data_IF_853423450959
#
_entry.id   IF_853423450959
#
_cell.length_a   1.000
_cell.length_b   1.000
_cell.length_c   1.000
_cell.angle_alpha   90.00
_cell.angle_beta   90.00
_cell.angle_gamma   90.00
#
_symmetry.space_group_name_H-M   'P 1'
#
loop_
_entity.id
_entity.type
_entity.pdbx_description
1 polymer ?
#
# COMPACT_ATOMS: atom_id res chain seq x y z
N UNK A 1 -40.13 54.40 61.86
CA UNK A 1 -38.70 53.61 61.84
C UNK A 1 -39.55 51.83 61.48
N UNK A 2 -39.19 51.90 60.09
CA UNK A 2 -39.59 50.21 59.23
C UNK A 2 -38.86 50.86 58.11
N UNK A 3 -37.56 50.33 57.68
CA UNK A 3 -37.18 50.52 56.01
C UNK A 3 -37.64 48.90 55.98
N UNK A 4 -37.89 48.93 54.29
CA UNK A 4 -37.96 47.23 53.78
C UNK A 4 -37.58 47.57 52.31
N UNK A 5 -36.15 47.29 52.26
CA UNK A 5 -35.04 47.28 51.11
C UNK A 5 -35.32 46.58 50.06
N UNK A 6 -35.76 46.56 48.83
CA UNK A 6 -36.20 46.57 47.64
C UNK A 6 -34.81 45.49 47.01
N UNK A 7 -35.02 43.72 47.05
CA UNK A 7 -33.58 43.28 46.84
C UNK A 7 -33.74 42.93 45.27
N UNK A 8 -32.48 43.54 44.60
CA UNK A 8 -32.56 43.74 43.01
C UNK A 8 -31.75 41.99 43.09
N UNK A 9 -32.21 40.85 42.05
CA UNK A 9 -31.37 39.77 41.84
C UNK A 9 -30.38 39.87 40.92
N UNK A 10 -29.18 40.11 40.76
CA UNK A 10 -28.46 39.70 40.17
C UNK A 10 -27.75 38.93 39.55
N UNK A 11 -28.78 38.54 38.05
CA UNK A 11 -28.05 37.63 37.76
C UNK A 11 -26.80 37.26 37.18
N UNK A 12 -26.36 36.86 37.64
CA UNK A 12 -24.37 36.86 36.99
C UNK A 12 -24.64 35.62 35.94
N UNK A 13 -24.66 36.40 34.93
CA UNK A 13 -24.39 35.26 33.34
C UNK A 13 -22.80 35.67 33.55
N UNK A 14 -22.18 34.40 33.92
CA UNK A 14 -20.32 34.21 33.66
C UNK A 14 -20.77 33.42 32.34
N UNK A 15 -20.05 34.65 31.41
CA UNK A 15 -20.03 34.55 30.24
C UNK A 15 -18.31 33.28 30.30
N UNK A 16 -18.51 32.33 30.05
CA UNK A 16 -16.99 31.94 30.15
C UNK A 16 -16.91 31.89 28.78
N UNK A 17 -15.63 32.81 28.82
CA UNK A 17 -14.31 33.41 27.92
C UNK A 17 -13.86 32.28 27.30
N UNK A 18 -14.34 31.28 26.07
CA UNK A 18 -13.85 30.86 25.32
C UNK A 18 -12.01 31.37 24.77
N UNK A 19 -11.25 30.52 25.71
CA UNK A 19 -9.71 30.91 25.45
C UNK A 19 -9.53 30.66 23.70
N UNK A 20 -8.95 31.50 23.05
CA UNK A 20 -8.75 31.37 21.77
C UNK A 20 -7.39 31.15 21.18
N UNK A 21 -6.98 30.11 22.32
CA UNK A 21 -5.90 29.39 22.05
C UNK A 21 -6.49 27.91 22.13
N UNK A 22 -7.35 27.30 22.34
CA UNK A 22 -8.21 26.01 22.17
C UNK A 22 -8.57 25.59 20.82
N UNK A 23 -8.05 26.16 19.83
CA UNK A 23 -8.03 25.30 18.34
C UNK A 23 -7.34 24.26 18.84
N UNK A 24 -7.55 23.29 19.23
CA UNK A 24 -7.62 21.90 19.13
C UNK A 24 -6.82 21.58 17.14
N UNK A 25 -6.08 21.95 17.14
CA UNK A 25 -5.40 21.54 15.82
C UNK A 25 -5.47 20.00 15.74
N UNK A 26 -6.56 19.87 14.57
CA UNK A 26 -6.80 18.43 14.29
C UNK A 26 -6.52 18.30 13.43
N UNK A 27 -5.02 17.70 13.74
CA UNK A 27 -3.91 17.37 13.24
C UNK A 27 -3.87 15.98 12.05
N UNK A 28 -4.23 16.97 10.69
CA UNK A 28 -4.68 16.70 9.56
C UNK A 28 -3.21 15.73 8.93
N UNK A 29 -3.87 14.26 9.72
CA UNK A 29 -3.06 13.62 9.42
C UNK A 29 -2.31 13.26 7.81
N UNK A 30 -0.97 13.81 7.20
CA UNK A 30 -0.58 14.58 6.03
C UNK A 30 -0.71 13.21 5.05
N UNK A 31 -0.75 11.59 5.77
CA UNK A 31 -0.91 10.71 5.09
C UNK A 31 0.31 10.33 4.54
N UNK A 32 1.27 11.05 4.63
CA UNK A 32 3.15 11.10 3.42
C UNK A 32 3.59 10.16 4.50
N UNK A 33 3.51 10.12 5.54
CA UNK A 33 3.95 8.56 6.58
C UNK A 33 4.01 7.23 5.98
N UNK A 34 2.82 7.37 5.04
CA UNK A 34 2.48 6.21 4.34
C UNK A 34 3.29 5.50 3.03
N UNK A 35 4.02 6.66 2.41
CA UNK A 35 4.79 6.21 1.33
C UNK A 35 6.87 6.38 1.90
N UNK A 36 6.76 5.10 2.03
CA UNK A 36 8.64 5.19 1.94
C UNK A 36 9.20 6.11 0.87
N UNK A 37 8.78 5.82 -0.53
CA UNK A 37 9.59 6.50 -1.79
C UNK A 37 9.43 6.73 -2.81
N UNK A 38 8.92 8.15 -2.98
CA UNK A 38 8.36 8.51 -4.00
C UNK A 38 9.52 9.36 -5.24
N UNK A 39 9.74 9.42 -6.37
CA UNK A 39 10.21 9.82 -7.34
C UNK A 39 9.17 10.76 -8.13
N UNK A 40 9.58 12.11 -8.61
CA UNK A 40 8.98 12.83 -9.37
C UNK A 40 7.37 12.81 -9.55
N UNK A 41 7.03 12.74 -8.55
CA UNK A 41 5.87 12.40 -8.06
C UNK A 41 5.61 12.73 -6.37
N UNK A 42 4.39 13.93 -5.92
CA UNK A 42 4.05 14.65 -5.04
C UNK A 42 3.14 14.37 -4.57
N UNK A 43 2.92 13.93 -2.83
CA UNK A 43 1.57 14.01 -2.55
C UNK A 43 0.96 15.14 -1.77
N UNK A 44 -0.41 15.41 -1.99
CA UNK A 44 -0.28 16.37 -2.13
C UNK A 44 -2.66 16.16 -1.23
N UNK A 45 -2.65 17.40 -0.78
CA UNK A 45 -4.43 17.19 0.09
C UNK A 45 -4.21 16.06 0.58
N UNK A 46 -3.42 15.52 1.57
CA UNK A 46 -3.49 14.46 2.48
C UNK A 46 -3.92 12.58 1.34
N UNK A 47 -4.37 12.90 0.17
CA UNK A 47 -4.70 11.61 -0.61
C UNK A 47 -4.43 11.89 -2.14
N UNK A 48 -3.58 13.14 -2.60
CA UNK A 48 -3.82 12.97 -4.05
C UNK A 48 -1.94 12.94 -4.40
N UNK A 49 -1.82 11.83 -5.26
CA UNK A 49 -0.41 11.74 -5.80
C UNK A 49 -0.54 12.50 -7.20
N UNK A 50 0.36 13.92 -7.11
CA UNK A 50 0.46 14.32 -8.76
C UNK A 50 1.96 14.34 -9.34
N UNK A 51 1.87 13.66 -10.96
CA UNK A 51 3.10 13.83 -11.28
C UNK A 51 4.23 15.29 -11.75
N UNK A 52 4.94 15.29 -11.05
CA UNK A 52 5.94 16.68 -11.36
C UNK A 52 7.38 16.22 -12.49
N UNK A 53 7.58 15.24 -12.93
CA UNK A 53 8.46 15.21 -13.66
C UNK A 53 8.48 15.98 -15.41
N UNK A 54 9.29 15.81 -15.75
CA UNK A 54 9.47 16.03 -17.42
C UNK A 54 8.74 15.16 -18.20
N UNK A 55 8.73 13.70 -18.32
CA UNK A 55 7.67 12.89 -18.84
C UNK A 55 8.10 12.94 -20.49
N UNK A 56 9.51 13.21 -20.67
CA UNK A 56 10.00 13.39 -21.96
C UNK A 56 10.71 11.77 -22.29
N UNK A 57 11.23 10.95 -21.06
CA UNK A 57 11.22 9.71 -21.96
C UNK A 57 11.04 8.84 -20.98
N UNK A 58 11.13 7.72 -21.50
CA UNK A 58 10.88 6.32 -20.87
C UNK A 58 11.65 6.11 -19.30
N UNK A 59 12.48 7.17 -18.88
CA UNK A 59 13.24 6.96 -17.85
C UNK A 59 12.71 8.43 -16.67
N UNK A 60 11.96 9.09 -16.87
CA UNK A 60 11.08 9.96 -16.29
C UNK A 60 9.85 9.64 -15.91
N UNK A 61 10.11 8.34 -15.77
CA UNK A 61 8.83 7.91 -14.57
C UNK A 61 8.50 8.23 -13.22
N UNK A 62 7.74 8.99 -13.11
CA UNK A 62 7.18 9.17 -11.56
C UNK A 62 7.14 7.69 -11.00
N UNK A 63 7.31 7.75 -9.97
CA UNK A 63 7.06 6.14 -8.94
C UNK A 63 7.00 6.30 -7.56
N UNK A 64 5.86 6.25 -7.10
CA UNK A 64 5.20 5.98 -5.08
C UNK A 64 5.22 4.37 -5.01
N UNK A 65 6.11 4.51 -4.19
CA UNK A 65 5.90 3.04 -3.26
C UNK A 65 5.50 2.99 -2.21
N UNK A 66 4.41 2.59 -1.35
CA UNK A 66 3.68 2.63 -0.19
C UNK A 66 4.80 2.05 0.56
N UNK A 67 4.92 2.25 2.48
CA UNK A 67 6.07 1.97 3.41
C UNK A 67 5.77 0.45 3.66
N UNK A 68 4.84 -0.37 4.00
CA UNK A 68 3.69 -1.28 4.41
C UNK A 68 3.61 -2.42 2.97
N UNK A 69 3.71 -3.43 2.81
CA UNK A 69 3.58 -4.45 1.83
C UNK A 69 2.00 -4.76 2.47
N UNK A 70 1.34 -5.32 1.37
CA UNK A 70 -0.02 -5.99 1.37
C UNK A 70 0.56 -7.31 1.96
N UNK A 71 -0.94 -7.36 3.15
CA UNK A 71 -1.12 -8.42 4.04
C UNK A 71 -2.55 -8.99 4.02
N UNK A 72 -2.71 -10.38 4.79
CA UNK A 72 -4.05 -10.57 4.83
C UNK A 72 -5.09 -9.56 5.68
N UNK A 73 -4.26 -8.81 6.33
CA UNK A 73 -5.66 -7.65 6.94
C UNK A 73 -5.62 -6.18 5.80
N UNK A 74 -4.75 -5.96 5.35
CA UNK A 74 -4.32 -5.09 4.15
C UNK A 74 -3.80 -5.63 2.86
N UNK A 75 -4.87 -6.18 2.79
CA UNK A 75 -4.69 -6.99 1.15
C UNK A 75 -5.31 -5.64 -0.69
N UNK A 76 -5.72 -5.17 -0.31
CA UNK A 76 -6.27 -4.28 -1.54
C UNK A 76 -6.61 -2.98 -1.35
N UNK A 77 -5.95 -2.19 -2.31
CA UNK A 77 -5.80 -0.56 -2.16
C UNK A 77 -6.67 -0.20 -3.60
N UNK A 78 -6.85 0.75 -3.70
CA UNK A 78 -7.81 1.65 -5.04
C UNK A 78 -6.82 3.12 -5.26
N UNK A 79 -7.22 3.66 -6.78
CA UNK A 79 -6.96 4.91 -6.88
C UNK A 79 -8.15 5.25 -7.67
N UNK A 80 -8.36 6.68 -7.76
CA UNK A 80 -9.19 7.17 -8.31
C UNK A 80 -8.42 8.68 -9.62
N UNK A 81 -8.45 7.72 -10.75
CA UNK A 81 -7.97 9.25 -11.66
C UNK A 81 -8.77 10.50 -11.91
N UNK A 82 -7.70 11.18 -10.92
CA UNK A 82 -8.30 12.72 -10.74
C UNK A 82 -8.14 13.38 -11.91
N UNK A 83 -7.00 13.12 -13.03
CA UNK A 83 -6.36 13.75 -14.12
C UNK A 83 -5.59 12.86 -14.76
N UNK A 84 -6.25 12.36 -15.93
CA UNK A 84 -5.06 11.73 -16.96
C UNK A 84 -3.87 12.20 -17.62
N UNK A 85 -3.92 13.34 -17.32
CA UNK A 85 -2.68 14.01 -18.25
C UNK A 85 -2.35 13.81 -19.46
N UNK A 86 -1.44 14.39 -20.11
CA UNK A 86 -1.52 14.24 -21.95
C UNK A 86 -1.84 12.65 -22.36
N UNK A 87 -1.22 11.97 -21.37
CA UNK A 87 -1.12 10.57 -21.87
C UNK A 87 -1.73 9.43 -21.18
N UNK A 88 -2.35 9.80 -20.14
CA UNK A 88 -2.95 8.61 -18.84
C UNK A 88 -2.06 7.46 -18.65
N UNK A 89 -0.50 7.67 -19.01
CA UNK A 89 0.96 6.74 -18.54
C UNK A 89 0.39 6.74 -17.05
N UNK A 90 -0.80 5.87 -16.44
CA UNK A 90 -0.91 5.80 -15.04
C UNK A 90 -0.80 4.25 -15.01
N UNK A 91 -0.17 3.60 -13.68
CA UNK A 91 0.31 2.34 -13.89
C UNK A 91 -0.35 2.14 -11.84
N UNK A 92 -0.84 0.96 -11.91
CA UNK A 92 -1.41 0.82 -10.66
C UNK A 92 -1.06 -0.69 -10.51
N UNK A 93 0.08 -1.05 -9.51
CA UNK A 93 0.49 -2.33 -9.20
C UNK A 93 0.91 -2.87 -7.72
N UNK A 94 1.54 -3.24 -8.00
CA UNK A 94 2.68 -4.03 -6.67
C UNK A 94 4.07 -4.33 -7.05
N UNK A 95 4.92 -3.75 -6.03
CA UNK A 95 6.30 -4.13 -6.78
C UNK A 95 6.73 -4.73 -4.92
N UNK A 96 8.16 -5.00 -5.39
CA UNK A 96 9.22 -5.85 -4.35
C UNK A 96 9.86 -4.98 -3.43
N UNK A 97 10.23 -4.46 -2.53
CA UNK A 97 11.11 -4.01 -1.85
C UNK A 97 11.64 -3.22 -2.46
N UNK A 98 12.35 -2.00 -2.78
CA UNK A 98 13.61 -1.18 -3.09
C UNK A 98 13.45 -1.56 -4.62
N UNK A 99 12.01 -1.26 -5.47
CA UNK A 99 12.05 -1.60 -6.40
C UNK A 99 12.64 -0.30 -7.45
N UNK A 100 13.11 -0.02 -9.04
CA UNK A 100 14.22 1.17 -9.20
C UNK A 100 12.93 2.40 -9.60
N UNK A 101 13.16 3.39 -9.11
CA UNK A 101 12.50 4.52 -8.95
C UNK A 101 11.98 5.31 -10.24
N UNK A 102 12.95 5.30 -11.36
CA UNK A 102 12.58 5.64 -12.40
C UNK A 102 11.77 4.41 -13.99
N UNK A 103 11.45 3.37 -12.96
CA UNK A 103 10.58 2.63 -13.88
C UNK A 103 8.88 1.96 -13.58
N UNK A 104 8.35 2.26 -13.99
CA UNK A 104 7.01 1.62 -14.06
C UNK A 104 7.03 0.20 -13.36
N UNK A 105 5.86 0.41 -11.93
CA UNK A 105 5.42 -1.07 -11.55
C UNK A 105 5.00 -2.03 -13.08
N UNK A 106 5.26 -3.46 -12.78
CA UNK A 106 5.39 -4.26 -13.66
C UNK A 106 6.70 -4.23 -14.79
N UNK A 107 7.34 -3.10 -14.81
CA UNK A 107 8.19 -3.35 -15.75
C UNK A 107 9.70 -4.12 -15.68
N UNK A 108 9.78 -4.40 -14.63
CA UNK A 108 10.77 -4.76 -13.89
C UNK A 108 10.69 -6.22 -13.03
N UNK A 109 11.45 -7.35 -12.77
CA UNK A 109 11.35 -8.33 -11.88
C UNK A 109 10.99 -8.08 -10.49
N UNK A 110 9.99 -8.76 -9.74
CA UNK A 110 9.51 -9.03 -8.71
C UNK A 110 8.03 -7.73 -8.70
N UNK A 111 7.97 -7.47 -10.15
CA UNK A 111 6.64 -6.52 -10.11
C UNK A 111 5.31 -7.06 -10.64
N UNK A 112 4.52 -6.62 -10.70
CA UNK A 112 3.21 -6.58 -11.81
C UNK A 112 2.53 -5.47 -11.42
N UNK A 113 1.67 -4.95 -12.54
CA UNK A 113 0.60 -3.31 -12.71
C UNK A 113 0.05 -3.59 -13.50
N UNK A 114 -1.13 -3.30 -14.00
CA UNK A 114 -2.14 -2.77 -14.68
C UNK A 114 -1.79 -1.27 -15.34
N UNK A 115 -1.57 -0.86 -16.23
CA UNK A 115 -1.41 0.05 -16.98
C UNK A 115 -2.78 0.73 -17.82
N UNK A 116 -2.97 2.16 -17.29
CA UNK A 116 -4.51 2.78 -17.43
C UNK A 116 -4.42 3.37 -19.27
N UNK A 117 -3.13 3.66 -19.75
CA UNK A 117 -3.28 4.19 -20.80
C UNK A 117 -3.23 2.65 -22.19
N UNK A 118 -3.28 1.68 -21.76
CA UNK A 118 -3.53 0.81 -22.95
C UNK A 118 -4.06 -0.56 -22.90
N UNK A 119 -4.51 -0.64 -21.07
CA UNK A 119 -5.31 -1.77 -20.43
C UNK A 119 -4.39 -3.32 -20.35
N UNK A 120 -2.99 -2.98 -20.13
CA UNK A 120 -2.48 -4.27 -20.33
C UNK A 120 -1.83 -5.01 -19.08
N UNK A 121 -1.67 -5.74 -18.71
CA UNK A 121 -1.15 -6.18 -17.63
C UNK A 121 0.69 -6.34 -17.81
N UNK A 122 1.70 -6.01 -17.00
CA UNK A 122 2.96 -5.91 -17.24
C UNK A 122 3.10 -6.72 -15.81
N UNK A 123 4.38 -8.19 -15.82
CA UNK A 123 4.66 -8.79 -15.13
C UNK A 123 6.13 -9.16 -15.03
N UNK A 124 6.78 -8.22 -14.55
CA UNK A 124 8.47 -8.38 -14.56
C UNK A 124 9.09 -7.83 -15.69
N UNK A 125 8.43 -7.41 -17.02
CA UNK A 125 8.71 -7.35 -18.13
C UNK A 125 8.21 -5.97 -18.87
N UNK A 126 9.47 -5.24 -19.48
CA UNK A 126 8.31 -4.16 -20.58
C UNK A 126 7.15 -4.27 -21.37
N UNK A 127 7.13 -5.68 -21.73
CA UNK A 127 6.44 -6.08 -22.52
C UNK A 127 4.98 -6.40 -21.75
N UNK A 128 4.07 -5.75 -22.29
CA UNK A 128 2.41 -5.88 -21.54
C UNK A 128 1.40 -7.24 -22.34
N UNK A 129 0.78 -7.30 -21.46
CA UNK A 129 -0.48 -8.74 -22.16
C UNK A 129 -1.54 -7.97 -22.34
N UNK A 130 -2.58 -8.35 -23.49
CA UNK A 130 -3.59 -8.00 -23.05
C UNK A 130 -4.45 -8.22 -21.48
N UNK A 131 -5.25 -7.64 -21.37
CA UNK A 131 -6.16 -7.88 -20.02
C UNK A 131 -7.12 -7.33 -19.49
N UNK A 132 -7.23 -6.20 -19.91
CA UNK A 132 -8.68 -5.50 -19.33
C UNK A 132 -8.08 -3.83 -20.35
N UNK A 133 -9.88 -3.24 -20.06
CA UNK A 133 -9.98 -2.14 -21.51
C UNK A 133 -9.34 -0.81 -20.56
N UNK A 134 -8.73 0.32 -21.65
CA UNK A 134 -7.84 0.97 -21.36
C UNK A 134 -8.96 2.27 -20.03
N UNK A 135 -8.31 3.17 -19.39
CA UNK A 135 -9.10 3.94 -18.15
C UNK A 135 -8.82 5.08 -18.36
N UNK A 136 -9.89 5.78 -18.13
CA UNK A 136 -9.93 7.76 -17.69
C UNK A 136 -10.12 8.15 -16.71
N UNK A 137 -10.33 9.50 -17.03
CA UNK A 137 -10.85 10.35 -15.77
C UNK A 137 -11.97 9.82 -15.01
N UNK A 138 -11.84 9.66 -13.53
CA UNK A 138 -12.83 9.23 -12.89
C UNK A 138 -13.05 7.50 -12.68
N UNK A 139 -12.34 6.95 -13.36
CA UNK A 139 -12.35 5.75 -13.12
C UNK A 139 -11.30 4.95 -11.82
N UNK A 140 -12.16 4.13 -11.12
CA UNK A 140 -11.43 3.49 -9.74
C UNK A 140 -10.63 2.60 -10.08
N UNK A 141 -9.44 2.08 -9.92
CA UNK A 141 -9.07 0.94 -10.14
C UNK A 141 -8.45 0.24 -8.71
N UNK A 142 -8.17 -0.76 -8.58
CA UNK A 142 -7.79 -1.60 -7.57
C UNK A 142 -7.04 -2.06 -7.62
N UNK A 143 -6.18 -2.88 -6.87
CA UNK A 143 -4.99 -3.77 -7.10
C UNK A 143 -5.64 -4.93 -5.59
N UNK A 144 -5.44 -5.78 -5.50
CA UNK A 144 -5.06 -7.08 -4.53
C UNK A 144 -4.56 -8.00 -4.32
N UNK A 145 -4.52 -8.86 -3.13
CA UNK A 145 -3.78 -9.85 -3.10
C UNK A 145 -4.76 -11.23 -2.32
N UNK A 146 -5.33 -12.46 -3.16
CA UNK A 146 -5.72 -13.03 -2.66
C UNK A 146 -5.21 -13.78 -1.88
N UNK A 147 -5.29 -13.80 -0.10
CA UNK A 147 -5.10 -14.61 0.71
C UNK A 147 -5.76 -15.54 1.42
N UNK A 148 -6.69 -16.14 0.14
CA UNK A 148 -7.55 -17.84 0.35
C UNK A 148 -6.77 -18.25 1.76
N UNK A 149 -7.24 -18.81 2.27
CA UNK A 149 -7.27 -20.06 3.17
C UNK A 149 -5.90 -20.84 2.82
N UNK A 150 -4.80 -20.69 2.40
CA UNK A 150 -3.94 -21.80 2.71
C UNK A 150 -3.24 -21.78 3.59
N UNK A 151 -3.43 -23.17 4.55
CA UNK A 151 -3.52 -23.47 6.00
C UNK A 151 -1.92 -22.85 6.46
N UNK A 152 -1.01 -22.86 5.24
CA UNK A 152 0.32 -22.42 5.67
C UNK A 152 0.32 -20.82 5.61
N UNK A 153 -0.87 -20.07 5.47
CA UNK A 153 -0.39 -18.20 5.68
C UNK A 153 -0.76 -18.28 7.31
N UNK A 154 -2.11 -19.16 7.66
CA UNK A 154 -2.20 -18.92 9.32
C UNK A 154 -0.93 -19.60 10.43
N UNK A 155 0.05 -20.52 9.87
CA UNK A 155 1.17 -20.68 10.83
C UNK A 155 2.80 -20.05 11.03
N UNK A 156 2.25 -19.27 9.67
CA UNK A 156 3.84 -17.82 9.90
C UNK A 156 3.46 -17.17 11.28
N UNK A 157 2.51 -17.21 11.92
CA UNK A 157 2.59 -16.16 12.97
C UNK A 157 2.14 -17.32 14.52
N UNK A 158 2.10 -18.53 14.36
CA UNK A 158 2.57 -19.02 15.13
C UNK A 158 3.50 -19.82 15.89
N UNK A 159 5.16 -19.74 14.74
CA UNK A 159 6.13 -20.08 15.57
C UNK A 159 6.67 -19.05 15.90
N UNK A 160 6.02 -18.24 16.21
CA UNK A 160 7.04 -16.96 16.90
C UNK A 160 5.80 -16.89 18.62
N UNK A 161 5.62 -17.99 18.83
CA UNK A 161 4.99 -17.88 20.43
C UNK A 161 5.07 -18.97 20.97
N UNK A 162 6.40 -19.62 20.78
CA UNK A 162 6.66 -21.34 21.16
C UNK A 162 7.52 -21.16 21.74
N UNK A 163 9.00 -20.81 21.89
CA UNK A 163 9.98 -20.43 21.87
C UNK A 163 10.12 -20.04 23.09
N UNK A 164 9.41 -20.36 24.42
CA UNK A 164 9.86 -19.95 26.16
C UNK A 164 9.62 -21.57 26.85
N UNK A 165 9.91 -22.57 26.80
CA UNK A 165 9.81 -23.57 27.14
C UNK A 165 11.22 -24.30 27.61
N UNK A 166 12.29 -23.52 28.19
CA UNK A 166 13.57 -24.08 28.61
C UNK A 166 12.47 -25.53 29.40
N UNK A 167 13.42 -27.07 29.08
CA UNK A 167 13.34 -27.82 29.46
C UNK A 167 14.84 -28.93 29.98
N UNK A 168 15.47 -28.62 31.04
CA UNK A 168 16.58 -28.89 31.69
C UNK A 168 16.62 -30.44 31.86
N UNK A 169 17.53 -31.44 31.55
CA UNK A 169 17.88 -32.37 32.14
C UNK A 169 18.19 -33.86 31.22
N UNK A 170 19.15 -33.92 31.06
CA UNK A 170 20.54 -34.78 31.78
C UNK A 170 21.06 -35.68 30.72
N UNK A 171 22.52 -35.68 30.93
CA UNK A 171 23.60 -36.68 30.86
C UNK A 171 23.22 -38.10 30.00
N UNK A 172 24.31 -37.89 28.77
CA UNK A 172 25.19 -38.28 28.47
C UNK A 172 25.70 -39.25 27.30
N UNK A 173 26.83 -40.03 26.71
CA UNK A 173 26.78 -40.18 25.15
C UNK A 173 26.93 -41.71 24.62
N UNK A 174 26.97 -41.77 23.19
CA UNK A 174 27.62 -42.85 23.09
C UNK A 174 27.36 -43.04 21.43
N UNK A 175 28.71 -42.72 20.59
CA UNK A 175 29.37 -43.19 19.53
C UNK A 175 28.48 -43.47 17.84
N UNK A 176 29.35 -42.70 16.99
CA UNK A 176 29.78 -43.29 15.82
C UNK A 176 28.84 -43.63 14.51
N UNK A 177 29.02 -42.55 13.39
CA UNK A 177 28.89 -42.77 12.30
C UNK A 177 27.92 -42.75 11.27
N UNK A 178 27.84 -42.02 10.40
CA UNK A 178 28.05 -41.27 9.15
C UNK A 178 27.58 -39.85 8.66
N UNK A 179 28.69 -39.86 7.87
CA UNK A 179 29.12 -38.92 7.12
C UNK A 179 27.91 -39.05 5.56
N UNK A 180 26.72 -37.98 5.32
CA UNK A 180 26.63 -37.53 4.62
C UNK A 180 25.68 -36.16 4.44
N UNK A 181 26.19 -35.04 4.47
CA UNK A 181 25.72 -33.65 4.33
C UNK A 181 25.18 -33.40 3.00
N UNK A 182 24.11 -33.85 2.53
CA UNK A 182 23.26 -33.37 1.66
C UNK A 182 22.34 -32.40 2.07
N UNK A 183 22.71 -31.38 2.85
CA UNK A 183 21.79 -29.79 2.96
C UNK A 183 21.26 -28.97 2.30
N UNK A 184 20.20 -29.91 1.57
CA UNK A 184 19.31 -29.16 0.96
C UNK A 184 19.01 -28.04 1.17
N UNK A 185 20.50 -26.94 0.93
CA UNK A 185 20.04 -25.50 0.62
C UNK A 185 18.83 -24.89 -0.58
N UNK A 186 17.09 -25.83 -0.36
CA UNK A 186 15.92 -25.16 -1.10
C UNK A 186 15.54 -23.59 -0.22
N UNK A 187 16.44 -22.80 -0.79
CA UNK A 187 15.55 -21.73 -0.36
C UNK A 187 13.72 -21.88 -0.22
N UNK A 188 13.00 -21.66 0.62
CA UNK A 188 11.59 -22.25 0.71
C UNK A 188 11.29 -21.53 -0.51
N UNK A 189 11.08 -22.19 -1.30
CA UNK A 189 9.91 -21.88 -2.85
C UNK A 189 8.89 -20.88 -2.64
N UNK A 190 9.01 -19.58 -2.81
CA UNK A 190 8.25 -18.80 -2.92
C UNK A 190 6.61 -18.79 -3.53
N UNK A 191 5.26 -18.93 -2.62
CA UNK A 191 4.40 -19.51 -2.84
C UNK A 191 3.82 -18.47 -3.92
N UNK A 192 3.63 -18.87 -5.00
CA UNK A 192 2.49 -18.27 -5.66
C UNK A 192 1.63 -17.14 -5.34
N UNK A 193 1.04 -16.25 -5.78
CA UNK A 193 -0.25 -15.77 -5.03
C UNK A 193 -1.23 -15.37 -6.19
N UNK A 194 -2.34 -15.06 -5.87
CA UNK A 194 -3.29 -14.48 -6.81
C UNK A 194 -3.19 -13.01 -6.90
N UNK A 195 -2.78 -12.16 -7.32
CA UNK A 195 -3.05 -10.55 -7.79
C UNK A 195 -4.29 -10.47 -8.71
N UNK A 196 -4.96 -9.56 -8.24
CA UNK A 196 -6.17 -9.10 -8.66
C UNK A 196 -6.30 -7.81 -8.76
N UNK A 197 -7.11 -7.29 -10.13
CA UNK A 197 -7.05 -6.23 -10.13
C UNK A 197 -9.21 -5.96 -10.64
N UNK A 198 -9.22 -4.63 -10.51
CA UNK A 198 -10.22 -4.17 -10.63
C UNK A 198 -10.16 -2.93 -11.36
N UNK A 199 -11.64 -2.15 -11.92
CA UNK A 199 -12.42 -0.93 -12.22
C UNK A 199 -13.51 -0.93 -12.04
N UNK A 200 -13.70 -0.15 -11.23
CA UNK A 200 -15.05 0.54 -10.78
C UNK A 200 -15.92 -0.01 -9.83
N UNK A 201 -14.95 -0.91 -9.03
CA UNK A 201 -15.61 -2.36 -7.86
C UNK A 201 -15.74 -3.39 -9.17
N UNK A 202 -15.44 -3.67 -9.93
CA UNK A 202 -15.70 -4.86 -10.62
C UNK A 202 -14.33 -5.45 -10.96
N UNK A 203 -13.93 -6.82 -11.09
CA UNK A 203 -12.83 -7.42 -10.89
C UNK A 203 -12.90 -7.66 -12.54
N UNK A 204 -11.61 -7.10 -12.81
CA UNK A 204 -11.16 -7.10 -14.97
C UNK A 204 -10.22 -8.03 -15.20
N UNK A 205 -9.50 -8.71 -13.90
CA UNK A 205 -8.80 -10.21 -14.00
C UNK A 205 -8.06 -10.27 -13.07
N UNK A 206 -7.27 -11.85 -12.83
CA UNK A 206 -6.34 -12.25 -12.07
C UNK A 206 -5.03 -12.72 -12.53
N UNK A 207 -3.99 -12.67 -11.94
CA UNK A 207 -2.52 -13.25 -12.66
C UNK A 207 -1.91 -13.67 -10.77
N UNK A 208 -1.30 -15.08 -11.48
CA UNK A 208 -0.80 -15.71 -10.56
C UNK A 208 0.54 -15.67 -10.53
N UNK A 209 1.50 -15.05 -9.62
CA UNK A 209 2.86 -14.37 -9.68
C UNK A 209 3.63 -15.21 -8.58
N UNK A 210 4.75 -15.58 -8.40
CA UNK A 210 5.57 -15.36 -7.52
C UNK A 210 5.90 -14.36 -6.66
N UNK A 211 5.33 -14.24 -4.91
CA UNK A 211 6.04 -13.40 -4.21
C UNK A 211 7.21 -13.22 -4.06
N UNK A 212 7.59 -11.58 -3.95
CA UNK A 212 8.84 -11.64 -3.85
C UNK A 212 9.03 -11.82 -1.99
N UNK A 213 10.26 -12.44 -1.65
CA UNK A 213 10.58 -12.87 0.16
C UNK A 213 10.25 -10.96 1.16
N UNK A 214 10.49 -10.07 0.30
CA UNK A 214 10.16 -8.90 0.83
C UNK A 214 8.88 -8.62 1.23
N UNK A 215 8.08 -9.15 0.29
CA UNK A 215 6.98 -9.09 -0.47
C UNK A 215 6.08 -8.06 -1.07
N UNK A 216 5.14 -8.00 -1.50
CA UNK A 216 4.36 -6.59 -2.14
C UNK A 216 3.57 -5.57 -1.86
N UNK A 217 4.68 -4.41 -1.96
CA UNK A 217 4.09 -3.08 -1.94
C UNK A 217 3.24 -2.59 -2.88
N UNK A 218 2.24 -1.77 -2.27
CA UNK A 218 1.61 -0.90 -3.45
C UNK A 218 2.14 0.12 -3.79
N UNK A 219 1.74 0.43 -4.92
CA UNK A 219 2.96 1.05 -5.72
C UNK A 219 2.39 1.75 -7.49
N UNK A 220 2.31 3.20 -7.58
CA UNK A 220 1.97 3.75 -8.81
C UNK A 220 2.95 4.24 -8.89
N UNK A 221 2.39 4.21 -10.67
CA UNK A 221 3.66 4.97 -11.29
C UNK A 221 3.28 5.53 -12.31
N UNK A 222 3.57 7.18 -12.77
CA UNK A 222 3.27 8.50 -13.94
C UNK A 222 3.93 8.31 -14.76
N UNK A 223 3.88 9.00 -15.87
CA UNK A 223 5.15 9.69 -16.71
C UNK A 223 4.33 10.79 -17.39
N UNK A 224 3.21 11.47 -17.63
CA UNK A 224 2.72 12.00 -18.59
C UNK A 224 2.74 13.66 -17.39
N UNK A 225 2.78 14.40 -17.92
CA UNK A 225 2.39 16.24 -17.35
C UNK A 225 1.22 15.94 -16.98
N UNK A 226 0.89 17.04 -15.85
CA UNK A 226 -0.57 16.86 -15.53
C UNK A 226 -1.35 15.64 -14.90
N UNK A 227 -0.56 14.30 -14.66
CA UNK A 227 -1.10 13.02 -14.02
C UNK A 227 -1.45 12.82 -12.63
N UNK A 228 -2.34 13.22 -12.20
CA UNK A 228 -3.35 12.82 -10.51
C UNK A 228 -4.04 12.17 -10.18
N UNK A 229 -3.89 11.33 -8.92
CA UNK A 229 -4.51 10.15 -8.73
C UNK A 229 -5.02 10.79 -7.36
N UNK A 230 -6.31 10.23 -6.55
CA UNK A 230 -6.19 10.34 -5.33
C UNK A 230 -6.30 8.78 -4.44
N UNK A 231 -5.56 8.32 -4.18
CA UNK A 231 -5.32 7.05 -3.08
C UNK A 231 -6.04 6.98 -2.14
N UNK A 232 -6.40 5.55 -2.02
CA UNK A 232 -7.31 4.62 -0.54
C UNK A 232 -6.59 3.78 -0.41
N UNK A 233 -5.02 3.73 0.40
CA UNK A 233 -4.48 2.55 0.65
C UNK A 233 -5.28 1.74 1.90
N UNK A 234 -6.29 2.49 2.07
CA UNK A 234 -7.69 0.94 2.81
C UNK A 234 -9.07 1.52 2.69
N UNK A 235 -9.13 1.09 1.88
CA UNK A 235 -10.66 1.48 1.14
C UNK A 235 -11.69 1.08 2.27
N UNK A 236 -13.02 1.79 2.72
CA UNK A 236 -14.11 0.94 3.48
C UNK A 236 -14.86 -0.44 2.81
N UNK A 237 -14.42 -0.71 1.19
CA UNK A 237 -14.57 -1.57 0.64
C UNK A 237 -14.48 -2.84 -0.21
N UNK A 238 -13.19 -3.00 0.97
CA UNK A 238 -11.88 -4.39 0.42
C UNK A 238 -12.20 -5.38 0.91
#
# INVERSE_FOLDING_TARGET
>A
MASSSNRSVHLDCSVETIDPRDDSMMAVDTNEEDWHRMHDIVFTNGQVLEYIGLGLTILDVGFAQARHPLNTTFHYFEIQIIDPGENCYIAIGLTQKDYPKNRHPGWDKGSIAYHADDGKIFIGSGVGEDFGPRCHKGDILGCGISFRNDPAYMNDFSDIASEDSVNWSDDSPSSSDNESNDVMNGEPKSRPVEVFFTRNGSIIGVRRVEMPSSGFYPSIGMLSTNEKVRVALRPLTG
#
